data_IF_947250550530
#
_entry.id   IF_947250550530
#
_cell.length_a   1.000
_cell.length_b   1.000
_cell.length_c   1.000
_cell.angle_alpha   90.00
_cell.angle_beta   90.00
_cell.angle_gamma   90.00
#
_symmetry.space_group_name_H-M   'P 1'
#
loop_
_entity.id
_entity.type
_entity.pdbx_description
1 polymer ?
#
# COMPACT_ATOMS: atom_id res chain seq x y z
N UNK A 1 -20.09 -29.26 -59.38
CA UNK A 1 -21.02 -28.52 -59.62
C UNK A 1 -22.09 -28.24 -59.06
N UNK A 2 -22.37 -26.28 -58.91
CA UNK A 2 -23.39 -25.90 -59.74
C UNK A 2 -24.44 -25.82 -58.85
N UNK A 3 -25.21 -24.66 -58.50
CA UNK A 3 -26.53 -24.16 -57.99
C UNK A 3 -27.39 -24.93 -56.74
N UNK A 4 -28.21 -24.67 -56.12
CA UNK A 4 -28.15 -22.91 -55.52
C UNK A 4 -29.07 -23.05 -54.30
N UNK A 5 -29.08 -21.78 -53.82
CA UNK A 5 -29.54 -20.78 -53.07
C UNK A 5 -31.05 -20.08 -53.39
N UNK A 6 -31.21 -19.96 -51.86
CA UNK A 6 -32.47 -18.80 -51.53
C UNK A 6 -33.95 -20.11 -51.60
N UNK A 7 -35.11 -19.43 -50.83
CA UNK A 7 -35.46 -18.50 -50.51
C UNK A 7 -35.73 -17.78 -48.76
N UNK A 8 -36.34 -16.64 -48.24
CA UNK A 8 -36.57 -16.41 -47.07
C UNK A 8 -37.71 -16.26 -46.77
N UNK A 9 -38.76 -15.91 -46.11
CA UNK A 9 -40.14 -15.63 -45.85
C UNK A 9 -40.01 -14.92 -44.46
N UNK A 10 -40.50 -13.91 -44.17
CA UNK A 10 -40.25 -13.15 -43.05
C UNK A 10 -42.05 -13.25 -42.54
N UNK A 11 -42.72 -13.42 -41.24
CA UNK A 11 -44.44 -12.81 -40.68
C UNK A 11 -44.24 -12.50 -39.50
N UNK A 12 -44.97 -11.64 -39.49
CA UNK A 12 -45.04 -10.43 -38.26
C UNK A 12 -46.34 -10.39 -37.66
N UNK A 13 -46.87 -9.78 -36.74
CA UNK A 13 -47.84 -9.65 -36.12
C UNK A 13 -48.96 -11.08 -35.87
N UNK A 14 -49.10 -11.14 -34.53
CA UNK A 14 -49.94 -10.34 -33.45
C UNK A 14 -50.81 -10.52 -32.67
N UNK A 15 -50.81 -9.75 -31.00
CA UNK A 15 -51.91 -9.45 -30.01
C UNK A 15 -52.24 -10.88 -29.89
N UNK A 16 -51.94 -11.02 -28.45
CA UNK A 16 -52.92 -11.50 -27.28
C UNK A 16 -52.80 -11.35 -26.06
N UNK A 17 -53.82 -10.25 -25.72
CA UNK A 17 -53.88 -10.03 -24.28
C UNK A 17 -54.47 -11.28 -23.51
N UNK A 18 -54.25 -11.69 -22.33
CA UNK A 18 -55.16 -12.02 -20.97
C UNK A 18 -54.65 -11.56 -19.48
N UNK A 19 -55.88 -11.26 -19.29
CA UNK A 19 -55.60 -10.81 -17.83
C UNK A 19 -56.48 -11.50 -16.89
N UNK A 20 -55.72 -11.55 -15.76
CA UNK A 20 -56.33 -12.12 -14.49
C UNK A 20 -55.19 -13.20 -13.83
N UNK A 21 -55.61 -13.23 -12.50
CA UNK A 21 -55.99 -12.77 -11.45
C UNK A 21 -54.55 -12.28 -10.31
N UNK A 22 -54.90 -11.59 -9.53
CA UNK A 22 -54.08 -11.54 -8.75
C UNK A 22 -53.67 -12.17 -7.38
N UNK A 23 -52.57 -12.77 -7.40
CA UNK A 23 -52.37 -13.36 -6.14
C UNK A 23 -51.67 -12.63 -4.99
N UNK A 24 -51.67 -12.52 -4.05
CA UNK A 24 -51.22 -11.35 -2.83
C UNK A 24 -49.84 -11.63 -2.67
N UNK A 25 -49.01 -10.69 -2.42
CA UNK A 25 -47.43 -10.07 -2.43
C UNK A 25 -47.24 -10.01 -0.81
N UNK A 26 -46.70 -11.40 -0.21
CA UNK A 26 -46.56 -11.43 0.63
C UNK A 26 -45.37 -10.92 1.34
N UNK A 27 -45.43 -9.34 1.84
CA UNK A 27 -45.24 -8.74 2.36
C UNK A 27 -43.46 -8.94 3.06
N UNK A 28 -42.73 -9.08 1.61
CA UNK A 28 -41.12 -9.10 2.23
C UNK A 28 -41.04 -7.99 3.14
N UNK A 29 -40.51 -8.43 4.46
CA UNK A 29 -39.80 -8.01 5.36
C UNK A 29 -38.38 -7.37 5.23
N UNK A 30 -37.82 -6.06 5.33
CA UNK A 30 -36.92 -5.64 4.71
C UNK A 30 -35.84 -5.62 5.54
N UNK A 31 -35.45 -7.09 6.02
CA UNK A 31 -34.33 -7.34 6.85
C UNK A 31 -33.30 -6.08 6.59
N UNK A 32 -33.12 -5.05 7.40
CA UNK A 32 -31.37 -4.40 7.85
C UNK A 32 -30.92 -4.93 7.32
N UNK A 33 -30.23 -4.68 6.02
CA UNK A 33 -28.54 -5.51 5.95
C UNK A 33 -27.48 -4.85 6.78
N UNK A 34 -27.38 -5.94 7.07
CA UNK A 34 -26.08 -6.02 8.76
C UNK A 34 -24.94 -5.04 7.71
N UNK A 35 -24.46 -4.35 8.41
CA UNK A 35 -23.24 -3.11 7.94
C UNK A 35 -21.85 -3.79 7.68
N UNK A 36 -22.44 -3.99 6.28
CA UNK A 36 -20.49 -4.19 5.67
C UNK A 36 -19.86 -3.45 6.07
N UNK A 37 -18.79 -4.16 6.51
CA UNK A 37 -17.53 -3.40 7.41
C UNK A 37 -16.16 -4.20 6.97
N UNK A 38 -15.50 -3.68 5.52
CA UNK A 38 -14.17 -4.47 4.48
C UNK A 38 -13.60 -3.25 5.32
N UNK A 39 -12.53 -4.51 6.17
CA UNK A 39 -11.10 -3.65 6.16
C UNK A 39 -10.30 -3.64 5.00
N UNK A 40 -9.57 -2.47 4.63
CA UNK A 40 -8.67 -2.19 3.48
C UNK A 40 -7.37 -1.82 3.59
N UNK A 41 -6.87 -1.16 4.72
CA UNK A 41 -5.55 -1.20 5.38
C UNK A 41 -5.80 -1.52 6.97
N UNK A 42 -4.20 -2.41 6.87
CA UNK A 42 -3.58 -1.94 7.86
C UNK A 42 -2.24 -1.99 8.64
N UNK A 43 -2.13 -0.61 9.09
CA UNK A 43 -0.69 -0.47 9.50
C UNK A 43 -0.24 0.00 10.70
N UNK A 44 0.97 -0.21 11.50
CA UNK A 44 1.51 0.42 12.51
C UNK A 44 1.07 1.90 13.13
N UNK A 45 0.79 2.54 13.54
CA UNK A 45 0.92 3.82 13.74
C UNK A 45 1.64 4.80 14.74
N UNK A 46 2.36 5.17 15.02
CA UNK A 46 3.22 6.19 16.56
C UNK A 46 2.53 7.26 16.56
N UNK A 47 1.66 7.34 17.67
CA UNK A 47 1.17 8.99 18.00
C UNK A 47 0.93 8.93 19.91
N UNK A 48 0.86 10.12 19.48
CA UNK A 48 0.12 10.43 20.77
C UNK A 48 -1.18 11.45 21.02
N UNK A 49 -2.42 11.01 21.18
CA UNK A 49 -3.52 11.86 20.96
C UNK A 49 -4.70 12.37 22.15
N UNK A 50 -5.29 13.56 22.16
CA UNK A 50 -6.46 13.67 22.69
C UNK A 50 -7.97 13.14 21.84
N UNK A 51 -8.66 12.86 22.59
CA UNK A 51 -10.18 12.93 22.34
C UNK A 51 -11.09 14.54 22.17
N UNK A 52 -11.11 15.05 20.51
CA UNK A 52 -11.56 15.94 20.00
C UNK A 52 -13.24 16.36 20.97
N UNK A 53 -12.79 17.43 21.52
CA UNK A 53 -14.51 18.23 22.45
C UNK A 53 -16.09 17.77 21.12
N UNK A 54 -15.28 17.99 20.02
CA UNK A 54 -16.44 17.56 19.10
C UNK A 54 -17.05 16.10 19.10
N UNK A 55 -16.08 15.28 19.54
CA UNK A 55 -16.44 13.83 19.86
C UNK A 55 -17.61 13.07 20.70
N UNK A 56 -18.43 14.29 21.20
CA UNK A 56 -19.68 13.55 22.31
C UNK A 56 -20.63 12.59 21.85
N UNK A 57 -20.42 11.89 21.17
CA UNK A 57 -21.56 10.99 20.37
C UNK A 57 -20.41 10.18 20.16
N UNK A 58 -19.29 10.31 20.11
CA UNK A 58 -18.72 8.97 19.62
C UNK A 58 -18.15 8.05 20.46
N UNK A 59 -17.23 6.63 19.96
CA UNK A 59 -17.47 5.29 20.54
C UNK A 59 -15.74 4.81 20.45
N UNK A 60 -15.60 4.21 21.38
CA UNK A 60 -14.37 3.38 20.99
C UNK A 60 -15.01 1.77 21.13
N UNK A 61 -14.47 0.95 19.90
CA UNK A 61 -15.18 -0.05 19.53
C UNK A 61 -13.55 -1.38 20.19
N UNK A 62 -14.40 -2.45 19.91
CA UNK A 62 -13.62 -3.44 20.17
C UNK A 62 -12.77 -4.02 18.06
N UNK A 63 -12.03 -5.27 18.63
CA UNK A 63 -10.89 -5.62 17.68
C UNK A 63 -11.45 -5.56 16.09
N UNK A 64 -12.98 -6.36 16.03
CA UNK A 64 -13.77 -6.33 14.89
C UNK A 64 -14.59 -5.24 14.72
N UNK A 65 -14.72 -4.02 15.37
CA UNK A 65 -15.52 -2.96 14.92
C UNK A 65 -16.88 -2.66 15.17
N UNK A 66 -17.27 -4.11 15.75
CA UNK A 66 -18.95 -4.62 16.09
C UNK A 66 -19.90 -4.11 17.61
N UNK A 67 -18.89 -4.02 18.52
CA UNK A 67 -19.21 -3.74 19.60
C UNK A 67 -18.61 -2.76 19.88
N UNK A 68 -19.52 -1.51 20.84
CA UNK A 68 -19.05 -0.40 21.62
C UNK A 68 -18.32 -0.67 22.56
N UNK A 69 -17.12 -0.72 23.03
CA UNK A 69 -16.96 -0.85 24.19
C UNK A 69 -16.85 0.37 25.23
N UNK A 70 -16.84 1.59 25.33
CA UNK A 70 -16.91 2.86 25.81
C UNK A 70 -17.12 4.36 25.28
N UNK A 71 -17.77 5.11 25.53
CA UNK A 71 -18.10 6.61 24.91
C UNK A 71 -16.70 7.72 24.86
N UNK A 72 -16.43 8.12 23.99
CA UNK A 72 -15.14 8.90 23.91
C UNK A 72 -15.81 10.59 25.24
N UNK A 73 -17.32 10.93 25.32
CA UNK A 73 -17.69 11.71 25.75
C UNK A 73 -16.96 11.83 27.12
N UNK A 74 -16.30 13.69 27.63
CA UNK A 74 -16.05 13.81 29.11
C UNK A 74 -14.23 13.35 28.52
N UNK A 75 -13.72 12.86 27.96
CA UNK A 75 -12.41 12.41 27.88
C UNK A 75 -11.32 13.18 26.60
N UNK A 76 -11.58 14.31 26.62
CA UNK A 76 -10.94 15.49 25.76
C UNK A 76 -9.65 15.94 26.78
N UNK A 77 -9.53 15.74 28.01
CA UNK A 77 -8.43 15.82 28.72
C UNK A 77 -7.51 14.63 28.80
N UNK A 78 -8.00 13.32 28.38
CA UNK A 78 -6.95 12.80 28.20
C UNK A 78 -5.90 12.25 27.25
N UNK A 79 -4.59 11.63 27.29
CA UNK A 79 -4.35 11.24 26.44
C UNK A 79 -3.86 9.70 26.28
N UNK A 80 -4.21 9.53 24.81
CA UNK A 80 -4.15 8.03 24.39
C UNK A 80 -2.70 7.86 23.46
N UNK A 81 -2.29 6.79 23.41
CA UNK A 81 -1.24 6.11 22.75
C UNK A 81 -1.79 5.45 21.56
N UNK A 82 -1.56 6.12 20.26
CA UNK A 82 -1.98 4.78 19.41
C UNK A 82 -0.94 3.84 18.98
N UNK A 83 -1.09 2.76 18.38
CA UNK A 83 -0.39 1.80 18.02
C UNK A 83 -0.80 1.07 17.01
N UNK A 84 -1.54 0.91 16.40
CA UNK A 84 -2.51 0.87 15.02
C UNK A 84 -3.55 1.33 14.23
N UNK A 85 -3.46 1.43 13.05
CA UNK A 85 -4.39 1.72 12.05
C UNK A 85 -5.14 0.79 11.50
N UNK A 86 -6.32 1.19 11.22
CA UNK A 86 -7.58 0.40 10.24
C UNK A 86 -7.84 1.64 9.18
N UNK A 87 -7.75 1.17 7.69
CA UNK A 87 -8.77 2.04 7.32
C UNK A 87 -9.74 1.42 6.54
N UNK A 88 -10.95 1.42 6.17
CA UNK A 88 -12.15 0.65 6.43
C UNK A 88 -12.93 1.12 5.70
N UNK A 89 -14.01 0.25 4.85
CA UNK A 89 -14.57 1.13 3.59
C UNK A 89 -16.43 0.58 4.87
N UNK A 90 -17.04 1.31 5.35
CA UNK A 90 -18.10 1.21 6.01
C UNK A 90 -19.78 1.87 5.29
N UNK A 91 -19.97 0.91 4.61
CA UNK A 91 -21.31 0.95 4.25
C UNK A 91 -21.17 1.75 3.26
N UNK A 92 -20.00 2.00 1.98
CA UNK A 92 -19.43 2.56 1.18
C UNK A 92 -18.91 3.82 1.19
N UNK A 93 -18.78 4.34 2.97
CA UNK A 93 -17.91 5.50 3.28
C UNK A 93 -16.52 4.80 3.69
N UNK A 94 -15.76 5.82 3.39
CA UNK A 94 -14.34 5.14 3.96
C UNK A 94 -13.99 5.54 5.06
N UNK A 95 -13.06 4.87 6.18
CA UNK A 95 -13.03 5.45 8.04
C UNK A 95 -11.71 5.02 8.17
N UNK A 96 -10.57 5.55 8.31
CA UNK A 96 -9.44 5.32 9.09
C UNK A 96 -9.61 5.14 10.62
N UNK A 97 -9.31 4.27 11.46
CA UNK A 97 -9.74 4.19 12.73
C UNK A 97 -8.23 3.77 13.53
N UNK A 98 -7.79 3.99 14.73
CA UNK A 98 -6.75 4.04 15.20
C UNK A 98 -7.37 3.24 16.73
N UNK A 99 -6.13 2.41 16.77
CA UNK A 99 -6.27 1.14 17.99
C UNK A 99 -5.53 2.04 19.31
N UNK A 100 -5.94 3.04 20.01
CA UNK A 100 -5.90 3.90 20.90
C UNK A 100 -6.08 3.01 22.15
N UNK A 101 -4.73 3.56 23.39
CA UNK A 101 -4.71 3.17 24.69
C UNK A 101 -4.44 3.83 25.48
N UNK A 102 -5.05 4.63 27.11
CA UNK A 102 -5.06 5.46 27.56
C UNK A 102 -3.78 5.62 28.33
N UNK A 103 -3.05 6.76 28.66
CA UNK A 103 -1.84 6.57 29.05
C UNK A 103 -1.61 6.68 30.55
N UNK A 104 -2.75 6.23 31.23
CA UNK A 104 -3.17 6.61 32.79
C UNK A 104 -3.62 5.61 33.19
N UNK A 105 -4.52 4.71 32.11
CA UNK A 105 -5.34 3.97 32.28
C UNK A 105 -5.38 2.51 31.43
N UNK A 106 -3.83 2.10 31.34
CA UNK A 106 -3.88 0.87 29.80
C UNK A 106 -5.05 -0.15 29.71
N UNK A 107 -5.53 -0.56 30.43
CA UNK A 107 -6.85 -1.13 30.40
C UNK A 107 -7.93 -0.76 29.34
N UNK A 108 -8.16 0.21 29.92
CA UNK A 108 -8.83 1.46 28.28
C UNK A 108 -8.56 1.81 27.30
N UNK A 109 -8.44 0.86 26.20
CA UNK A 109 -8.01 0.42 24.88
C UNK A 109 -9.51 0.31 24.03
N UNK A 110 -9.05 0.71 22.88
CA UNK A 110 -10.06 0.42 21.94
C UNK A 110 -9.63 0.91 20.47
N UNK A 111 -10.52 0.79 19.09
CA UNK A 111 -10.50 1.65 17.98
C UNK A 111 -11.12 2.89 18.22
N UNK A 112 -10.58 3.69 17.83
CA UNK A 112 -11.29 5.31 17.33
C UNK A 112 -11.70 5.40 16.06
N UNK A 113 -11.82 6.03 15.63
CA UNK A 113 -12.19 6.78 14.40
C UNK A 113 -11.62 7.98 14.63
N UNK A 114 -10.49 8.11 13.76
CA UNK A 114 -9.08 9.33 13.31
C UNK A 114 -9.94 10.47 13.54
N UNK A 115 -11.09 10.69 12.98
CA UNK A 115 -11.93 12.47 12.53
C UNK A 115 -11.84 12.72 14.30
N UNK A 116 -12.10 11.63 15.18
CA UNK A 116 -12.51 11.69 16.80
C UNK A 116 -11.48 11.98 17.26
N UNK A 117 -9.88 12.40 16.89
CA UNK A 117 -8.78 12.19 17.59
C UNK A 117 -8.18 13.44 17.38
N UNK A 118 -6.92 14.19 18.33
CA UNK A 118 -6.21 15.28 18.05
C UNK A 118 -5.27 14.56 18.23
N UNK A 119 -3.89 14.71 17.74
CA UNK A 119 -2.68 14.85 17.76
C UNK A 119 -1.82 16.35 18.84
N UNK A 120 -1.17 15.27 19.70
CA UNK A 120 -0.54 16.33 20.49
C UNK A 120 0.82 16.09 19.70
N UNK A 121 0.71 17.25 19.17
CA UNK A 121 2.54 17.69 18.73
C UNK A 121 2.78 18.09 19.99
N UNK A 122 4.42 17.08 20.16
CA UNK A 122 5.41 17.30 21.13
C UNK A 122 5.92 18.35 20.71
N UNK A 123 5.53 19.94 21.40
CA UNK A 123 6.18 21.18 20.79
C UNK A 123 7.50 21.19 21.27
N UNK A 124 8.51 21.14 20.95
CA UNK A 124 9.75 22.13 21.65
C UNK A 124 9.83 23.08 22.57
N UNK A 125 8.84 23.40 23.18
CA UNK A 125 8.84 24.57 24.11
C UNK A 125 8.87 24.48 25.74
N UNK A 126 9.63 24.07 25.84
CA UNK A 126 9.93 24.34 27.45
C UNK A 126 11.70 24.94 27.80
N UNK A 127 12.50 25.63 26.94
CA UNK A 127 13.56 26.21 26.91
C UNK A 127 12.99 27.48 27.35
N UNK A 128 12.89 28.30 28.71
CA UNK A 128 12.68 29.45 28.88
C UNK A 128 13.93 30.24 28.62
N UNK A 129 13.77 31.17 27.46
CA UNK A 129 15.46 31.74 27.21
C UNK A 129 15.63 32.55 28.03
N UNK A 130 16.74 32.68 28.76
CA UNK A 130 17.24 33.84 29.32
C UNK A 130 17.70 35.51 29.09
N UNK A 131 17.68 36.31 29.41
CA UNK A 131 17.55 37.57 28.83
C UNK A 131 19.03 37.65 28.81
N UNK A 132 19.90 38.35 27.44
CA UNK A 132 21.31 38.38 27.29
C UNK A 132 22.05 39.55 28.60
N UNK A 133 22.64 38.67 28.89
CA UNK A 133 23.94 39.24 29.88
C UNK A 133 25.40 39.27 29.56
N UNK A 134 26.51 40.14 29.60
CA UNK A 134 27.86 39.95 29.25
C UNK A 134 28.62 38.81 29.69
N UNK A 135 30.22 38.98 29.00
CA UNK A 135 30.86 37.94 29.17
C UNK A 135 31.56 38.47 30.32
N UNK A 136 32.12 36.84 30.72
CA UNK A 136 33.32 36.46 31.55
C UNK A 136 33.30 35.47 31.41
N UNK A 137 35.22 35.11 31.69
CA UNK A 137 36.23 34.08 31.01
C UNK A 137 35.71 32.09 32.54
N UNK A 138 36.59 31.81 32.21
CA UNK A 138 35.70 30.10 32.16
C UNK A 138 35.92 29.52 33.95
N UNK A 139 35.51 28.49 34.25
CA UNK A 139 35.86 27.71 35.44
C UNK A 139 35.07 26.40 34.96
N UNK A 140 36.05 25.23 35.03
CA UNK A 140 35.80 24.11 34.69
C UNK A 140 35.13 23.26 36.03
N UNK A 141 33.84 22.39 35.58
CA UNK A 141 33.76 21.03 36.24
C UNK A 141 33.07 20.14 34.86
N UNK A 142 32.94 18.90 35.07
CA UNK A 142 32.61 17.62 34.66
C UNK A 142 31.30 17.98 35.24
N UNK A 143 30.37 17.31 34.45
CA UNK A 143 29.81 16.20 34.64
C UNK A 143 29.22 15.35 33.65
N UNK A 144 29.10 14.49 33.28
CA UNK A 144 28.59 13.86 32.36
C UNK A 144 27.07 13.33 32.53
N UNK A 145 26.44 13.08 31.85
CA UNK A 145 24.77 12.74 31.62
C UNK A 145 24.79 11.66 30.85
N UNK A 146 24.95 10.53 31.21
CA UNK A 146 25.19 8.79 30.47
C UNK A 146 23.87 8.52 30.41
N UNK A 147 23.28 8.29 29.56
CA UNK A 147 21.99 7.94 29.22
C UNK A 147 22.18 7.47 27.57
N UNK A 148 22.58 6.75 26.74
CA UNK A 148 22.68 6.77 25.58
C UNK A 148 23.48 5.58 24.86
N UNK A 149 24.40 4.70 25.49
CA UNK A 149 24.85 4.03 25.21
C UNK A 149 24.25 2.45 25.26
N UNK A 150 24.13 2.33 26.87
CA UNK A 150 23.13 0.96 27.19
C UNK A 150 22.17 0.36 26.27
N UNK A 151 21.63 1.18 25.75
CA UNK A 151 20.10 1.19 25.36
C UNK A 151 19.78 0.63 23.90
N UNK A 152 21.10 1.34 23.24
CA UNK A 152 21.64 0.97 21.81
C UNK A 152 22.30 -0.50 21.83
N UNK A 153 23.32 -0.41 22.86
CA UNK A 153 23.88 -1.76 23.07
C UNK A 153 22.98 -3.34 22.71
N UNK A 154 22.14 -2.89 23.92
CA UNK A 154 21.47 -3.75 24.19
C UNK A 154 20.10 -4.12 22.95
N UNK A 155 20.01 -3.15 21.86
CA UNK A 155 18.90 -3.96 21.14
C UNK A 155 19.54 -3.79 20.08
N UNK A 156 21.12 -3.87 19.88
CA UNK A 156 22.05 -4.99 18.71
C UNK A 156 22.13 -5.70 19.44
N UNK A 157 22.45 -6.49 20.47
CA UNK A 157 22.58 -7.91 20.84
C UNK A 157 21.02 -8.08 20.65
N UNK A 158 20.44 -7.58 21.43
CA UNK A 158 18.66 -8.74 21.04
C UNK A 158 18.57 -8.75 19.46
N UNK A 159 18.74 -7.63 18.93
CA UNK A 159 18.82 -7.96 16.99
C UNK A 159 19.48 -9.26 16.43
N UNK A 160 20.95 -9.45 17.08
CA UNK A 160 21.92 -9.94 16.69
C UNK A 160 21.41 -11.61 16.89
N UNK A 161 20.72 -11.48 18.55
CA UNK A 161 20.44 -13.08 19.17
C UNK A 161 19.30 -13.39 18.01
N UNK A 162 18.54 -12.57 18.04
CA UNK A 162 17.28 -12.88 16.83
C UNK A 162 18.08 -13.39 15.46
N UNK A 163 18.85 -13.18 14.71
CA UNK A 163 19.64 -13.59 13.26
C UNK A 163 20.10 -14.82 13.98
N UNK A 164 20.80 -14.66 14.76
CA UNK A 164 21.82 -15.87 15.56
C UNK A 164 20.80 -17.19 16.34
N UNK A 165 19.47 -17.06 15.83
CA UNK A 165 18.75 -17.98 16.43
C UNK A 165 18.04 -18.32 15.07
N UNK A 166 17.48 -17.99 14.28
CA UNK A 166 17.01 -18.28 12.94
C UNK A 166 17.57 -18.21 11.54
N UNK A 167 19.08 -17.76 11.22
CA UNK A 167 19.72 -17.82 10.21
C UNK A 167 20.81 -18.05 10.42
N UNK A 168 21.21 -18.90 9.20
CA UNK A 168 22.63 -19.27 8.93
C UNK A 168 23.85 -18.39 8.95
N UNK A 169 25.30 -18.67 9.34
CA UNK A 169 26.22 -17.32 9.15
C UNK A 169 25.98 -16.83 7.28
N UNK A 170 25.41 -17.43 6.49
CA UNK A 170 25.62 -17.02 5.30
C UNK A 170 24.64 -16.61 5.02
N UNK A 171 23.52 -16.73 5.48
CA UNK A 171 22.05 -15.56 5.55
C UNK A 171 22.44 -14.49 6.05
N UNK A 172 22.86 -14.88 7.25
CA UNK A 172 23.16 -12.98 8.16
C UNK A 172 24.12 -12.18 7.55
N UNK A 173 25.02 -13.13 6.42
CA UNK A 173 25.82 -12.24 5.81
C UNK A 173 24.71 -11.70 4.27
N UNK A 174 24.06 -12.41 3.41
CA UNK A 174 23.21 -12.13 2.77
C UNK A 174 22.07 -10.90 3.74
N UNK A 175 21.71 -10.65 4.56
CA UNK A 175 20.84 -10.16 5.05
C UNK A 175 21.43 -8.95 5.64
N UNK A 176 23.19 -8.64 6.06
CA UNK A 176 23.36 -7.69 5.84
C UNK A 176 24.05 -7.00 4.26
N UNK A 177 24.00 -7.38 3.47
CA UNK A 177 24.46 -6.92 2.51
C UNK A 177 23.30 -6.55 1.49
N UNK A 178 21.57 -6.56 1.79
CA UNK A 178 20.69 -6.38 1.31
C UNK A 178 20.27 -5.37 2.28
N UNK A 179 20.55 -5.29 3.77
CA UNK A 179 20.25 -3.74 4.38
C UNK A 179 21.65 -2.54 4.22
N UNK A 180 22.78 -3.22 3.95
CA UNK A 180 23.41 -2.04 2.82
C UNK A 180 23.44 -1.44 1.92
N UNK A 181 22.66 -2.39 1.29
CA UNK A 181 22.31 -1.68 -0.35
C UNK A 181 20.89 -0.88 0.02
N UNK A 182 19.52 -1.27 0.89
CA UNK A 182 18.43 -0.91 1.28
C UNK A 182 19.01 0.95 1.66
N UNK A 183 20.00 0.79 2.76
CA UNK A 183 20.32 2.12 3.24
C UNK A 183 20.89 3.06 2.23
N UNK A 184 21.87 2.74 1.02
CA UNK A 184 21.67 3.54 0.41
C UNK A 184 21.39 4.51 -0.89
N UNK A 185 20.07 3.77 -0.95
CA UNK A 185 18.81 4.24 -1.85
C UNK A 185 18.61 5.92 -1.55
N UNK A 186 18.45 5.76 -0.26
CA UNK A 186 17.89 7.16 0.56
C UNK A 186 16.26 7.27 0.47
N UNK A 187 15.28 7.81 1.71
CA UNK A 187 13.90 7.38 1.82
C UNK A 187 13.55 8.74 2.47
N UNK A 188 13.89 10.17 2.05
CA UNK A 188 13.69 11.39 3.18
C UNK A 188 12.65 11.60 1.87
N UNK A 189 11.89 12.53 2.57
CA UNK A 189 10.56 13.88 1.78
C UNK A 189 11.04 14.93 1.94
N UNK A 190 12.50 15.38 2.86
CA UNK A 190 12.82 16.84 2.54
C UNK A 190 13.32 17.26 1.02
N UNK A 191 12.70 18.70 0.79
CA UNK A 191 13.27 18.87 -0.54
C UNK A 191 12.83 17.81 -1.62
N UNK A 192 11.35 16.97 -1.50
CA UNK A 192 11.34 16.06 -2.53
C UNK A 192 10.63 16.97 -4.17
N UNK A 193 10.40 18.14 -3.81
CA UNK A 193 10.22 19.33 -5.12
C UNK A 193 11.26 20.22 -5.33
N UNK A 194 12.05 20.02 -7.02
CA UNK A 194 12.61 21.11 -7.28
C UNK A 194 11.99 22.38 -7.67
N UNK A 195 10.51 22.39 -8.01
CA UNK A 195 9.14 23.24 -7.92
C UNK A 195 8.06 23.04 -7.54
N UNK A 196 7.89 24.02 -6.66
CA UNK A 196 6.82 23.34 -5.69
C UNK A 196 5.52 23.50 -6.11
N UNK A 197 4.64 22.32 -6.03
CA UNK A 197 3.21 22.36 -6.75
C UNK A 197 2.07 23.35 -6.04
N UNK A 198 1.41 23.77 -7.33
CA UNK A 198 -0.06 24.23 -6.28
C UNK A 198 -1.10 23.71 -7.01
N UNK A 199 -1.78 23.53 -6.55
CA UNK A 199 -3.28 22.90 -6.79
C UNK A 199 -4.38 23.22 -5.56
N UNK A 200 -4.36 24.14 -5.28
CA UNK A 200 -5.43 25.16 -4.41
C UNK A 200 -5.93 26.44 -5.28
N UNK A 201 -6.37 26.96 -5.71
CA UNK A 201 -7.03 27.73 -6.66
C UNK A 201 -6.52 28.58 -7.72
N UNK A 202 -4.82 28.04 -7.97
CA UNK A 202 -4.43 27.49 -8.87
C UNK A 202 -3.87 26.33 -9.34
N UNK A 203 -3.47 26.13 -10.55
CA UNK A 203 -2.82 24.85 -10.78
C UNK A 203 -1.81 25.15 -11.61
N UNK A 204 -0.28 24.10 -10.91
CA UNK A 204 0.95 23.79 -11.13
C UNK A 204 1.64 22.77 -10.74
N UNK A 205 1.82 21.47 -11.50
CA UNK A 205 2.04 20.67 -11.13
C UNK A 205 3.34 20.57 -10.26
N UNK A 206 4.21 21.44 -10.59
CA UNK A 206 5.42 21.54 -9.86
C UNK A 206 6.64 20.79 -10.55
N UNK A 207 7.52 19.92 -9.79
CA UNK A 207 8.41 19.08 -10.61
C UNK A 207 9.16 18.40 -9.31
N UNK A 208 9.65 17.38 -9.26
CA UNK A 208 10.16 16.58 -8.28
C UNK A 208 12.00 16.64 -8.65
N UNK A 209 12.51 17.13 -6.76
CA UNK A 209 13.98 16.90 -7.19
C UNK A 209 14.42 15.61 -7.55
N UNK A 210 15.77 15.77 -8.39
CA UNK A 210 16.40 14.93 -8.62
C UNK A 210 16.25 13.63 -7.71
N UNK A 211 17.21 13.97 -6.22
CA UNK A 211 16.86 13.51 -5.25
C UNK A 211 15.76 12.17 -4.77
N UNK A 212 14.85 12.80 -4.88
CA UNK A 212 13.20 11.95 -4.81
C UNK A 212 13.61 10.66 -5.95
N UNK A 213 13.30 11.40 -7.58
CA UNK A 213 13.45 10.86 -8.51
C UNK A 213 14.45 9.25 -8.16
N UNK A 214 15.90 9.90 -7.81
CA UNK A 214 16.23 8.70 -7.97
C UNK A 214 16.27 7.68 -7.25
N UNK A 215 15.83 8.11 -5.58
CA UNK A 215 15.76 7.31 -4.82
C UNK A 215 14.48 6.12 -5.09
N UNK A 216 13.09 7.06 -5.12
CA UNK A 216 12.04 5.89 -6.29
C UNK A 216 12.52 4.78 -6.99
N UNK A 217 13.41 5.55 -7.52
CA UNK A 217 13.90 4.63 -9.10
C UNK A 217 14.72 3.34 -8.32
N UNK A 218 15.95 4.01 -7.31
CA UNK A 218 16.53 3.12 -6.20
C UNK A 218 15.53 2.02 -5.94
N UNK A 219 14.79 2.10 -4.99
CA UNK A 219 13.67 1.22 -4.54
C UNK A 219 13.21 0.40 -5.89
N UNK A 220 12.79 0.46 -6.67
CA UNK A 220 12.11 -0.29 -7.62
C UNK A 220 13.31 -1.19 -8.15
N UNK A 221 14.44 -0.62 -8.35
CA UNK A 221 15.43 -1.58 -9.12
C UNK A 221 16.48 -2.33 -7.74
N UNK A 222 16.03 -1.84 -6.66
CA UNK A 222 16.88 -3.07 -5.55
C UNK A 222 15.49 -4.07 -5.68
N UNK A 223 14.55 -3.97 -5.73
CA UNK A 223 13.56 -4.81 -5.56
C UNK A 223 13.60 -6.20 -6.79
N UNK A 224 14.02 -5.05 -7.98
CA UNK A 224 14.00 -5.76 -8.77
C UNK A 224 15.42 -6.61 -8.99
N UNK A 225 16.27 -6.11 -8.53
CA UNK A 225 17.85 -6.94 -8.50
C UNK A 225 17.23 -8.26 -7.48
N UNK A 226 16.54 -7.90 -6.39
CA UNK A 226 16.29 -9.39 -5.51
C UNK A 226 15.43 -10.43 -6.45
N UNK A 227 14.70 -10.21 -7.75
CA UNK A 227 14.13 -11.19 -8.68
C UNK A 227 15.52 -11.55 -9.89
N UNK A 228 16.67 -10.96 -9.83
CA UNK A 228 17.25 -10.91 -10.54
C UNK A 228 16.97 -10.26 -11.98
N UNK A 229 15.58 -9.60 -12.31
CA UNK A 229 15.73 -8.18 -13.49
C UNK A 229 16.43 -7.60 -13.48
N UNK A 230 16.11 -7.10 -14.90
CA UNK A 230 17.19 -5.74 -15.42
C UNK A 230 16.61 -4.53 -14.47
N UNK A 231 17.08 -3.43 -14.15
CA UNK A 231 16.63 -2.13 -13.97
C UNK A 231 15.76 -1.81 -14.81
N UNK A 232 15.17 -0.80 -14.65
CA UNK A 232 14.16 0.40 -15.29
C UNK A 232 15.36 1.62 -14.94
N UNK A 233 14.97 1.84 -16.13
CA UNK A 233 15.25 3.71 -16.23
C UNK A 233 14.69 4.61 -15.90
N UNK A 234 14.83 5.97 -15.47
CA UNK A 234 13.97 7.39 -15.82
C UNK A 234 13.45 7.25 -16.66
N UNK A 235 12.39 7.68 -17.07
CA UNK A 235 11.61 8.56 -18.04
C UNK A 235 11.34 9.57 -17.95
N UNK A 236 12.30 10.61 -18.37
CA UNK A 236 11.92 11.84 -17.81
C UNK A 236 11.05 12.46 -18.81
N UNK A 237 10.17 12.67 -19.72
CA UNK A 237 9.17 12.34 -20.41
C UNK A 237 7.82 12.11 -19.37
N UNK A 238 7.60 11.10 -19.38
CA UNK A 238 6.57 10.25 -18.72
C UNK A 238 6.53 10.54 -16.91
N UNK A 239 8.11 11.39 -16.56
CA UNK A 239 7.97 11.80 -14.86
C UNK A 239 7.30 13.20 -15.25
N UNK A 240 7.27 14.31 -16.04
CA UNK A 240 6.61 15.39 -16.53
C UNK A 240 4.97 15.19 -17.07
N UNK A 241 4.44 13.58 -17.22
CA UNK A 241 3.23 13.91 -17.51
C UNK A 241 2.46 13.02 -16.36
N UNK A 242 3.23 11.94 -15.25
CA UNK A 242 3.20 11.81 -14.28
C UNK A 242 3.05 12.73 -13.05
N UNK A 243 3.85 13.37 -13.48
CA UNK A 243 3.63 14.79 -12.15
C UNK A 243 2.19 15.92 -12.72
N UNK A 244 1.55 15.73 -13.74
CA UNK A 244 0.70 16.13 -14.11
C UNK A 244 -0.77 14.97 -13.78
N UNK A 245 -0.48 13.94 -13.51
CA UNK A 245 -1.44 12.77 -12.96
C UNK A 245 -1.71 12.93 -11.02
N UNK A 246 -0.94 13.09 -10.86
CA UNK A 246 -0.43 13.32 -8.99
C UNK A 246 -0.88 14.80 -9.33
N UNK A 247 -0.58 15.49 -9.74
CA UNK A 247 -0.97 17.07 -9.30
C UNK A 247 -3.05 16.96 -9.64
N UNK A 248 -2.91 16.69 -10.62
CA UNK A 248 -4.77 16.68 -10.90
C UNK A 248 -5.29 15.82 -10.17
N UNK A 249 -4.75 14.68 -9.84
CA UNK A 249 -5.55 13.73 -8.46
C UNK A 249 -5.15 14.71 -7.00
N UNK A 250 -4.54 15.19 -6.86
CA UNK A 250 -4.07 16.12 -5.41
C UNK A 250 -5.32 17.32 -5.47
N UNK A 251 -5.45 18.00 -6.70
CA UNK A 251 -6.49 18.91 -6.82
C UNK A 251 -8.09 18.95 -6.93
N UNK A 252 -8.26 17.62 -7.30
CA UNK A 252 -9.16 16.82 -7.03
C UNK A 252 -10.03 16.50 -5.90
N UNK A 253 -8.73 16.18 -4.95
CA UNK A 253 -9.05 15.78 -3.69
C UNK A 253 -10.11 14.64 -3.57
N UNK A 254 -10.58 13.80 -4.06
CA UNK A 254 -11.29 12.43 -4.55
C UNK A 254 -11.15 11.22 -4.77
N UNK A 255 -10.11 10.97 -4.21
CA UNK A 255 -9.20 9.44 -4.17
C UNK A 255 -8.91 9.38 -5.30
N UNK A 256 -8.23 7.85 -5.56
CA UNK A 256 -7.75 7.35 -6.58
C UNK A 256 -9.11 7.18 -8.03
N UNK A 257 -8.54 7.26 -9.42
CA UNK A 257 -9.47 7.17 -9.65
C UNK A 257 -8.56 7.19 -11.70
N UNK A 258 -8.10 6.27 -12.33
CA UNK A 258 -7.42 6.00 -13.60
C UNK A 258 -8.31 6.84 -14.53
N UNK A 259 -7.85 7.57 -15.02
CA UNK A 259 -8.40 9.00 -16.11
C UNK A 259 -9.26 10.28 -15.32
N UNK A 260 -9.01 9.89 -14.18
CA UNK A 260 -10.09 10.47 -13.15
C UNK A 260 -11.84 10.37 -13.73
N UNK A 261 -12.11 9.15 -13.78
CA UNK A 261 -12.95 8.91 -14.20
C UNK A 261 -13.58 9.42 -13.26
N UNK A 262 -15.45 9.66 -12.85
CA UNK A 262 -16.27 10.37 -11.96
C UNK A 262 -15.53 11.40 -11.54
N UNK A 263 -14.52 12.14 -11.11
CA UNK A 263 -13.93 13.10 -10.53
C UNK A 263 -14.50 14.19 -11.42
N UNK A 264 -15.20 15.22 -10.27
CA UNK A 264 -15.33 16.38 -10.65
C UNK A 264 -13.86 17.40 -10.95
N UNK A 265 -13.76 17.86 -12.05
CA UNK A 265 -13.08 18.84 -12.62
C UNK A 265 -13.12 20.46 -12.08
N UNK A 266 -12.18 20.88 -10.94
CA UNK A 266 -11.55 21.78 -10.55
C UNK A 266 -11.27 23.55 -11.69
N UNK A 267 -12.54 24.08 -11.23
CA UNK A 267 -12.60 25.51 -12.36
C UNK A 267 -11.41 26.66 -12.53
N UNK A 268 -10.24 25.74 -11.70
CA UNK A 268 -9.05 26.38 -12.04
C UNK A 268 -7.78 25.70 -13.16
N UNK A 269 -8.34 24.57 -13.19
CA UNK A 269 -7.75 23.52 -14.03
C UNK A 269 -7.74 23.52 -15.43
N UNK A 270 -7.30 23.99 -16.72
CA UNK A 270 -7.92 23.69 -18.19
C UNK A 270 -8.29 22.59 -18.36
N UNK A 271 -8.83 22.51 -19.65
CA UNK A 271 -9.12 21.08 -19.95
C UNK A 271 -8.27 20.38 -20.41
N UNK A 272 -6.91 21.40 -21.04
CA UNK A 272 -5.57 20.35 -21.64
C UNK A 272 -4.71 19.82 -20.36
N UNK A 273 -4.49 20.86 -19.22
CA UNK A 273 -3.94 19.78 -18.37
C UNK A 273 -4.27 19.08 -17.46
N UNK A 274 -6.08 19.25 -17.55
CA UNK A 274 -6.71 18.33 -16.84
C UNK A 274 -7.23 16.74 -17.75
N UNK A 275 -6.96 16.67 -19.10
CA UNK A 275 -6.36 15.73 -19.91
C UNK A 275 -5.49 15.17 -19.53
N UNK A 276 -4.02 16.12 -19.72
CA UNK A 276 -2.81 15.47 -19.24
C UNK A 276 -2.83 14.53 -17.73
N UNK A 277 -3.71 14.97 -17.11
CA UNK A 277 -3.44 14.03 -15.64
C UNK A 277 -4.43 13.06 -15.51
N UNK A 278 -5.73 12.80 -16.79
CA UNK A 278 -6.37 11.78 -16.81
C UNK A 278 -5.47 10.70 -17.72
N UNK A 279 -5.10 10.94 -18.85
CA UNK A 279 -4.28 10.42 -19.85
C UNK A 279 -3.27 9.67 -19.05
N UNK A 280 -2.36 10.58 -18.15
CA UNK A 280 -1.48 9.64 -17.46
C UNK A 280 -1.59 8.83 -16.43
N UNK A 281 -2.76 9.14 -15.56
CA UNK A 281 -3.53 8.08 -14.44
C UNK A 281 -3.80 6.98 -14.97
N UNK A 282 -4.38 7.19 -16.44
CA UNK A 282 -4.65 5.91 -17.53
C UNK A 282 -3.68 5.08 -18.05
N UNK A 283 -2.45 5.17 -17.32
CA UNK A 283 -1.15 4.75 -17.51
C UNK A 283 -0.13 4.24 -17.01
N UNK A 284 -0.90 4.35 -15.70
CA UNK A 284 0.19 4.40 -14.39
C UNK A 284 -0.53 3.20 -13.52
N UNK A 285 0.32 2.68 -12.80
CA UNK A 285 -0.18 2.53 -10.86
C UNK A 285 -0.20 3.46 -10.34
N UNK A 286 -1.40 3.33 -9.20
CA UNK A 286 -1.99 5.14 -8.45
C UNK A 286 -1.87 4.72 -6.97
N UNK A 287 -1.32 5.34 -6.29
CA UNK A 287 -1.16 5.51 -4.80
C UNK A 287 -1.52 6.79 -4.04
N UNK A 288 -1.85 6.35 -2.80
CA UNK A 288 -2.29 7.39 -1.78
C UNK A 288 -2.03 7.46 -0.27
N UNK A 289 -1.93 8.10 0.52
CA UNK A 289 -1.23 8.07 1.68
C UNK A 289 -0.20 7.53 2.28
N UNK A 290 0.67 7.74 1.07
CA UNK A 290 2.09 8.17 1.96
C UNK A 290 3.33 8.46 0.66
N UNK A 291 4.26 9.08 1.24
CA UNK A 291 5.04 10.02 0.55
C UNK A 291 6.81 9.59 0.59
N UNK A 292 7.16 8.17 1.23
CA UNK A 292 8.48 8.54 1.25
C UNK A 292 8.81 7.68 0.03
N UNK A 293 9.76 7.73 -0.91
CA UNK A 293 9.87 6.61 -1.67
C UNK A 293 10.02 5.04 -1.67
N UNK A 294 10.56 4.46 -0.41
CA UNK A 294 10.26 3.11 -0.18
C UNK A 294 8.94 3.18 0.53
N UNK A 295 8.19 3.89 0.87
CA UNK A 295 6.82 3.55 1.15
C UNK A 295 5.63 3.54 -0.08
N UNK A 296 5.94 4.23 -0.80
CA UNK A 296 5.81 4.48 -1.79
C UNK A 296 5.37 2.95 -2.73
N UNK A 297 6.51 2.75 -3.32
CA UNK A 297 7.33 1.46 -4.02
C UNK A 297 6.56 -0.01 -3.12
N UNK A 298 6.58 0.35 -1.75
CA UNK A 298 6.49 -1.03 -0.68
C UNK A 298 4.55 -1.19 -0.87
N UNK A 299 3.85 0.08 -0.97
CA UNK A 299 2.26 -0.26 -1.01
C UNK A 299 2.22 -1.10 -2.67
N UNK A 300 2.81 -0.55 -3.35
CA UNK A 300 2.44 -1.12 -4.92
C UNK A 300 3.32 -2.65 -4.67
N UNK A 301 4.10 -2.88 -4.40
CA UNK A 301 5.00 -4.34 -4.19
C UNK A 301 3.60 -5.35 -3.47
N UNK A 302 3.37 -4.56 -2.03
CA UNK A 302 2.39 -5.21 -1.16
C UNK A 302 1.63 -5.46 -2.00
N UNK A 303 0.16 -4.25 -2.49
CA UNK A 303 -0.88 -4.49 -3.13
C UNK A 303 -1.84 -4.87 -2.15
N UNK A 304 -1.84 -4.43 -1.10
CA UNK A 304 -2.47 -4.91 -0.13
C UNK A 304 -4.14 -4.44 -0.67
N UNK A 305 -5.63 -5.02 -0.33
CA UNK A 305 -6.89 -4.68 -0.92
C UNK A 305 -7.07 -5.06 -2.08
N UNK A 306 -6.15 -6.09 -3.42
CA UNK A 306 -6.80 -6.27 -4.41
C UNK A 306 -6.54 -7.37 -4.78
N UNK A 307 -7.99 -7.94 -5.39
CA UNK A 307 -7.77 -9.53 -5.49
C UNK A 307 -6.44 -9.76 -6.74
N UNK A 308 -5.74 -8.95 -7.61
CA UNK A 308 -5.16 -9.52 -8.58
C UNK A 308 -4.39 -8.47 -8.44
N UNK A 309 -3.16 -8.92 -8.07
CA UNK A 309 -1.37 -7.86 -8.02
C UNK A 309 -0.91 -7.04 -8.78
N UNK A 310 -1.44 -6.34 -9.41
CA UNK A 310 -1.42 -5.63 -11.02
C UNK A 310 -0.40 -5.15 -10.51
N UNK A 311 -0.42 -3.96 -9.45
CA UNK A 311 0.86 -2.70 -9.22
C UNK A 311 2.12 -3.64 -9.25
N UNK A 312 2.43 -4.63 -8.58
CA UNK A 312 3.42 -5.34 -8.23
C UNK A 312 3.19 -5.88 -9.44
N UNK A 313 2.91 -6.67 -10.41
CA UNK A 313 3.07 -7.30 -11.45
C UNK A 313 3.95 -5.96 -12.72
N UNK A 314 3.12 -4.90 -12.69
CA UNK A 314 3.78 -3.86 -13.39
C UNK A 314 5.32 -3.96 -13.03
N UNK A 315 5.64 -3.44 -12.12
CA UNK A 315 6.92 -3.20 -11.04
C UNK A 315 8.04 -4.22 -11.37
N UNK A 316 7.15 -5.87 -11.19
CA UNK A 316 8.42 -6.67 -11.78
C UNK A 316 8.26 -7.30 -12.95
N UNK A 317 7.40 -6.64 -13.65
CA UNK A 317 7.35 -6.99 -14.79
C UNK A 317 8.22 -7.20 -16.49
N UNK A 318 7.73 -6.98 -17.33
CA UNK A 318 8.41 -6.60 -18.36
C UNK A 318 8.33 -5.30 -18.80
N UNK A 319 8.29 -4.20 -17.88
CA UNK A 319 8.65 -3.16 -18.26
C UNK A 319 9.94 -3.05 -18.40
N UNK A 320 10.33 -1.38 -18.96
CA UNK A 320 11.73 -1.14 -18.70
C UNK A 320 12.44 -0.01 -18.71
N UNK A 321 11.02 1.32 -18.52
CA UNK A 321 10.83 2.57 -18.05
C UNK A 321 10.05 2.82 -17.33
N UNK A 322 9.68 3.85 -16.03
CA UNK A 322 8.64 4.86 -15.54
C UNK A 322 8.91 6.00 -15.47
N UNK A 323 7.46 6.42 -15.34
CA UNK A 323 7.60 8.40 -15.14
C UNK A 323 6.97 7.63 -13.48
N UNK A 324 7.85 8.80 -12.95
CA UNK A 324 8.01 9.17 -11.15
C UNK A 324 7.12 10.61 -11.09
N UNK A 325 5.95 10.58 -10.78
CA UNK A 325 5.18 11.75 -10.10
C UNK A 325 4.36 11.89 -8.53
N UNK A 326 4.37 12.86 -7.88
CA UNK A 326 4.42 12.97 -6.52
C UNK A 326 3.44 14.11 -6.01
N UNK A 327 2.22 14.55 -5.67
CA UNK A 327 1.52 15.59 -4.88
C UNK A 327 0.68 15.27 -3.73
N UNK A 328 1.67 15.76 -3.05
CA UNK A 328 1.47 15.50 -1.02
C UNK A 328 1.46 13.79 -1.00
N UNK A 329 0.66 13.40 -0.28
CA UNK A 329 0.45 11.68 -0.20
C UNK A 329 0.02 11.00 -1.74
N UNK A 330 -0.64 11.60 -2.88
CA UNK A 330 -0.91 11.26 -4.09
C UNK A 330 0.44 10.73 -4.94
N UNK A 331 0.57 9.41 -5.45
CA UNK A 331 1.34 8.68 -6.15
C UNK A 331 0.79 8.43 -7.75
N UNK A 332 1.41 9.00 -8.63
CA UNK A 332 1.09 8.93 -9.90
C UNK A 332 2.70 8.04 -10.52
N UNK A 333 2.65 6.76 -10.81
CA UNK A 333 3.79 6.07 -11.31
C UNK A 333 3.23 5.17 -13.07
N UNK A 334 3.42 6.18 -13.87
CA UNK A 334 3.50 5.79 -15.03
C UNK A 334 4.58 4.44 -15.72
N UNK A 335 3.36 3.36 -15.89
CA UNK A 335 4.60 2.17 -15.96
C UNK A 335 4.31 1.36 -17.55
N UNK A 336 3.44 1.92 -17.96
CA UNK A 336 3.09 2.16 -19.73
C UNK A 336 2.86 2.93 -20.39
N UNK A 337 2.65 2.84 -22.33
CA UNK A 337 2.03 3.86 -22.63
C UNK A 337 1.31 3.55 -23.29
N UNK A 338 -0.35 3.56 -23.45
CA UNK A 338 -1.33 3.27 -24.41
C UNK A 338 -0.63 3.85 -25.73
N UNK A 339 0.32 4.24 -26.38
CA UNK A 339 0.39 4.73 -28.07
C UNK A 339 2.02 3.45 -28.42
N UNK A 340 2.48 2.75 -27.50
CA UNK A 340 3.15 1.76 -27.23
C UNK A 340 4.81 2.07 -28.03
N UNK A 341 5.12 1.61 -26.92
CA UNK A 341 6.55 1.68 -26.77
C UNK A 341 7.28 0.48 -26.12
N UNK A 342 6.32 -0.07 -25.13
CA UNK A 342 6.84 -2.02 -24.66
C UNK A 342 6.59 -2.31 -23.81
N UNK A 343 5.20 -2.99 -23.98
CA UNK A 343 5.40 -4.27 -23.38
C UNK A 343 6.60 -5.36 -23.59
N UNK A 344 7.70 -5.11 -23.14
CA UNK A 344 8.78 -6.21 -23.34
C UNK A 344 7.90 -7.97 -22.15
N UNK A 345 7.89 -8.55 -22.81
CA UNK A 345 7.59 -9.81 -22.09
C UNK A 345 8.71 -10.39 -20.94
N UNK A 346 8.07 -10.77 -20.01
CA UNK A 346 8.75 -10.84 -18.70
C UNK A 346 9.48 -12.05 -18.90
N UNK A 347 10.85 -11.55 -18.64
CA UNK A 347 11.77 -12.75 -18.63
C UNK A 347 11.75 -13.83 -18.01
N UNK A 348 10.71 -14.65 -16.56
CA UNK A 348 10.64 -15.29 -16.16
C UNK A 348 9.10 -14.93 -15.20
N UNK A 349 9.14 -16.26 -14.75
CA UNK A 349 8.07 -16.06 -13.57
C UNK A 349 8.78 -15.31 -12.33
N UNK A 350 7.24 -14.99 -11.36
CA UNK A 350 7.90 -14.10 -10.34
C UNK A 350 6.82 -14.78 -8.91
N UNK A 351 7.55 -15.21 -8.21
CA UNK A 351 7.03 -15.63 -7.27
C UNK A 351 6.94 -14.28 -6.19
N UNK A 352 5.72 -13.80 -5.57
CA UNK A 352 5.89 -13.13 -4.04
C UNK A 352 5.30 -13.80 -3.12
N UNK A 353 5.84 -14.16 -2.26
CA UNK A 353 7.25 -13.58 -1.59
C UNK A 353 8.10 -14.24 -2.66
N UNK A 354 9.27 -14.15 -2.82
CA UNK A 354 10.26 -14.48 -3.92
C UNK A 354 11.08 -15.84 -3.25
N UNK A 355 11.58 -16.72 -3.65
CA UNK A 355 12.38 -17.84 -3.64
C UNK A 355 14.13 -17.65 -2.73
N UNK A 356 13.84 -17.92 -1.39
CA UNK A 356 15.28 -17.60 -0.56
C UNK A 356 15.14 -16.62 0.50
N UNK A 357 16.01 -15.51 1.12
CA UNK A 357 15.37 -14.79 1.49
C UNK A 357 14.37 -13.65 1.21
N UNK A 358 13.44 -13.09 1.90
CA UNK A 358 12.61 -12.27 1.52
C UNK A 358 12.34 -10.94 2.38
N UNK A 359 12.00 -9.65 2.17
CA UNK A 359 11.12 -9.18 3.39
C UNK A 359 10.31 -9.61 3.74
N UNK A 360 10.06 -9.61 5.18
CA UNK A 360 8.48 -9.89 6.16
C UNK A 360 7.77 -8.56 5.72
N UNK A 361 8.07 -7.07 5.96
CA UNK A 361 7.29 -6.65 5.91
C UNK A 361 6.76 -6.36 4.50
N UNK A 362 7.33 -6.84 3.25
CA UNK A 362 6.30 -7.24 2.27
C UNK A 362 5.67 -8.48 1.97
N UNK A 363 5.60 -9.18 2.74
CA UNK A 363 5.19 -10.36 2.71
C UNK A 363 4.14 -11.20 4.04
N UNK A 364 4.36 -9.61 4.97
CA UNK A 364 2.89 -10.04 5.93
C UNK A 364 1.68 -8.79 5.31
N UNK A 365 0.55 -9.58 5.94
CA UNK A 365 -0.42 -8.61 5.76
C UNK A 365 -1.06 -8.35 4.60
N UNK A 366 -0.36 -9.46 3.37
CA UNK A 366 -0.79 -9.44 1.95
C UNK A 366 -1.25 -10.45 0.99
N UNK A 367 -1.43 -10.24 0.17
CA UNK A 367 -1.78 -11.77 -0.92
C UNK A 367 -0.40 -11.87 -1.43
N UNK A 368 0.13 -13.44 -1.73
CA UNK A 368 1.27 -14.48 -1.99
C UNK A 368 0.62 -14.23 -3.49
N UNK A 369 2.17 -14.51 -4.60
CA UNK A 369 1.33 -14.59 -5.68
C UNK A 369 2.02 -15.60 -6.28
N UNK A 370 1.86 -16.05 -7.40
CA UNK A 370 3.21 -16.34 -8.63
C UNK A 370 2.53 -16.24 -9.89
N UNK A 371 3.30 -14.81 -10.24
CA UNK A 371 3.13 -14.49 -11.88
C UNK A 371 3.80 -15.14 -12.79
N UNK A 372 3.28 -15.69 -13.64
CA UNK A 372 3.77 -16.93 -15.43
C UNK A 372 3.75 -16.09 -16.37
N UNK A 373 4.81 -16.22 -17.39
CA UNK A 373 5.44 -15.43 -18.69
C UNK A 373 4.50 -16.39 -19.61
N UNK A 374 3.66 -17.74 -19.09
CA UNK A 374 3.27 -18.31 -20.05
C UNK A 374 1.29 -18.34 -19.64
N UNK A 375 0.43 -18.02 -20.72
CA UNK A 375 -0.48 -17.89 -20.55
C UNK A 375 -1.29 -19.44 -20.67
N UNK A 376 -1.46 -19.67 -19.13
CA UNK A 376 -2.40 -21.16 -19.30
C UNK A 376 -4.17 -20.90 -19.15
N UNK A 377 -4.59 -21.57 -18.71
CA UNK A 377 -6.09 -21.64 -19.64
C UNK A 377 -6.65 -21.39 -17.71
N UNK A 378 -7.59 -20.62 -18.02
CA UNK A 378 -8.76 -20.59 -16.36
C UNK A 378 -9.22 -21.51 -16.18
N UNK A 379 -8.65 -22.00 -14.72
CA UNK A 379 -9.99 -23.09 -14.42
C UNK A 379 -9.97 -22.79 -12.92
N UNK A 380 -11.19 -23.20 -12.02
CA UNK A 380 -11.24 -23.63 -10.68
C UNK A 380 -10.37 -24.70 -10.06
N UNK A 381 -9.54 -25.10 -10.89
CA UNK A 381 -8.28 -26.69 -10.51
C UNK A 381 -7.53 -26.36 -9.26
N UNK A 382 -7.01 -24.78 -9.78
CA UNK A 382 -5.47 -24.27 -9.03
C UNK A 382 -5.56 -24.37 -7.68
N UNK A 383 -5.04 -25.52 -7.26
CA UNK A 383 -4.44 -25.50 -5.67
C UNK A 383 -3.42 -24.88 -5.47
N UNK A 384 -3.30 -23.95 -3.68
CA UNK A 384 -2.01 -24.11 -3.43
C UNK A 384 -1.98 -24.39 -1.85
N UNK A 385 -1.04 -25.16 -1.51
CA UNK A 385 -0.42 -25.29 0.22
C UNK A 385 0.95 -24.56 0.49
N UNK A 386 0.84 -24.35 1.37
CA UNK A 386 1.80 -23.45 2.43
C UNK A 386 2.34 -23.77 3.54
N UNK A 387 3.55 -25.02 3.71
CA UNK A 387 4.19 -25.41 5.09
C UNK A 387 4.84 -24.50 5.28
N UNK A 388 4.63 -23.90 7.05
CA UNK A 388 6.07 -23.76 7.75
C UNK A 388 6.63 -24.29 7.80
N UNK A 389 8.26 -24.85 7.24
CA UNK A 389 8.97 -25.61 7.50
C UNK A 389 9.71 -25.30 9.41
N UNK A 390 9.54 -24.12 9.82
CA UNK A 390 10.41 -23.95 11.00
C UNK A 390 9.44 -24.44 12.13
N UNK A 391 7.67 -24.81 11.92
CA UNK A 391 7.10 -25.54 13.21
C UNK A 391 6.68 -26.73 12.50
N UNK A 392 6.95 -27.05 11.26
CA UNK A 392 6.12 -28.27 10.49
C UNK A 392 4.86 -28.43 10.57
N UNK A 393 4.33 -27.25 10.00
CA UNK A 393 2.88 -27.33 10.27
C UNK A 393 2.34 -26.46 9.21
N UNK A 394 1.16 -26.76 8.61
CA UNK A 394 0.31 -26.06 7.63
C UNK A 394 0.15 -24.60 7.54
N UNK A 395 0.43 -23.58 6.88
CA UNK A 395 -0.65 -22.92 7.17
C UNK A 395 -1.72 -22.54 5.74
N UNK A 396 -2.50 -21.98 6.94
CA UNK A 396 -4.40 -21.87 5.86
C UNK A 396 -4.13 -21.21 4.75
N UNK A 397 -4.55 -21.44 3.84
CA UNK A 397 -4.56 -20.04 2.75
C UNK A 397 -6.07 -20.17 1.85
N UNK A 398 -6.48 -19.20 1.84
CA UNK A 398 -7.99 -18.75 1.45
C UNK A 398 -7.48 -17.94 0.19
N UNK A 399 -8.98 -17.67 -0.93
CA UNK A 399 -8.82 -16.76 -1.45
C UNK A 399 -8.06 -16.85 -2.91
N UNK A 400 -8.02 -17.82 -3.08
CA UNK A 400 -6.92 -18.20 -4.25
C UNK A 400 -7.73 -18.11 -5.49
N UNK A 401 -7.24 -17.21 -6.49
CA UNK A 401 -7.90 -16.21 -7.69
C UNK A 401 -6.42 -16.85 -8.40
N UNK A 402 -6.74 -17.25 -9.92
CA UNK A 402 -5.75 -17.50 -10.83
C UNK A 402 -6.17 -16.67 -12.04
N UNK A 403 -6.01 -16.30 -13.27
CA UNK A 403 -6.67 -15.59 -14.20
C UNK A 403 -5.57 -15.83 -15.63
N UNK A 404 -6.17 -15.50 -16.84
CA UNK A 404 -6.08 -15.71 -18.04
C UNK A 404 -5.62 -14.82 -18.56
N UNK A 405 -3.90 -14.02 -18.05
CA UNK A 405 -3.08 -12.84 -19.01
C UNK A 405 -3.18 -12.15 -17.02
N UNK A 406 -1.98 -11.59 -17.01
CA UNK A 406 -1.97 -10.27 -15.78
C UNK A 406 -1.01 -9.34 -16.53
N UNK A 407 -0.88 -8.14 -15.17
CA UNK A 407 -0.09 -7.11 -15.61
C UNK A 407 1.14 -7.35 -15.65
N UNK A 408 1.75 -6.13 -16.47
CA UNK A 408 3.41 -5.95 -16.51
C UNK A 408 3.67 -6.97 -17.54
N UNK A 409 2.48 -7.70 -18.27
CA UNK A 409 3.02 -8.13 -19.85
C UNK A 409 2.74 -10.26 -19.25
N UNK A 410 2.48 -10.18 -18.19
CA UNK A 410 1.94 -11.86 -17.97
C UNK A 410 1.49 -12.53 -18.54
N UNK A 411 1.27 -13.84 -18.70
CA UNK A 411 0.44 -14.33 -19.39
C UNK A 411 -0.71 -15.50 -18.58
N UNK A 412 -0.29 -15.30 -16.87
CA UNK A 412 -1.48 -15.70 -16.00
C UNK A 412 -0.65 -15.15 -14.52
N UNK A 413 -1.69 -14.69 -13.77
CA UNK A 413 -1.45 -14.23 -12.44
C UNK A 413 -2.07 -15.49 -11.41
N UNK A 414 -1.59 -16.19 -10.29
CA UNK A 414 -1.92 -16.59 -9.37
C UNK A 414 -1.88 -15.94 -8.01
N UNK A 415 -2.47 -15.50 -7.24
CA UNK A 415 -2.84 -14.93 -6.02
C UNK A 415 -3.62 -15.20 -5.04
N UNK A 416 -3.53 -15.36 -3.88
CA UNK A 416 -3.87 -16.26 -2.96
C UNK A 416 -3.52 -14.99 -1.19
N UNK A 417 -4.33 -15.87 -0.37
CA UNK A 417 -4.00 -15.20 0.62
C UNK A 417 -3.54 -16.47 2.31
N UNK A 418 -2.44 -16.36 2.44
CA UNK A 418 -2.23 -17.10 3.79
C UNK A 418 -2.51 -16.61 5.35
N UNK A 419 -2.87 -17.35 6.28
CA UNK A 419 -3.02 -16.84 7.40
C UNK A 419 -1.81 -16.27 8.19
N UNK A 420 -2.37 -14.60 7.78
CA UNK A 420 -1.13 -14.18 8.85
C UNK A 420 -0.47 -13.59 9.81
N UNK A 421 -1.51 -14.45 10.59
CA UNK A 421 -1.05 -14.52 12.27
C UNK A 421 0.36 -16.34 12.39
N UNK A 422 0.15 -16.76 10.79
CA UNK A 422 1.30 -17.72 10.75
C UNK A 422 2.37 -17.44 10.36
N UNK A 423 2.25 -15.93 9.35
CA UNK A 423 3.83 -15.45 8.81
C UNK A 423 4.47 -14.70 9.67
N UNK A 424 5.56 -15.08 9.89
CA UNK A 424 6.73 -14.82 10.88
C UNK A 424 8.03 -14.26 10.58
N UNK A 425 8.58 -13.75 11.18
CA UNK A 425 10.50 -13.31 11.25
C UNK A 425 11.05 -14.60 11.71
N UNK A 426 11.88 -15.05 10.77
CA UNK A 426 13.17 -16.20 10.83
C UNK A 426 12.32 -17.01 10.46
N UNK A 427 11.08 -17.38 10.09
CA UNK A 427 10.76 -18.53 9.58
C UNK A 427 10.77 -19.11 8.30
N UNK A 428 10.33 -20.16 7.81
CA UNK A 428 10.60 -20.87 6.51
C UNK A 428 9.84 -21.38 5.90
N UNK A 429 9.18 -21.07 4.41
CA UNK A 429 7.92 -21.78 4.26
C UNK A 429 8.06 -22.41 2.83
N UNK A 430 7.76 -23.42 2.33
CA UNK A 430 7.17 -23.55 0.88
C UNK A 430 6.23 -24.04 0.79
N UNK A 431 5.86 -23.47 -0.48
CA UNK A 431 4.99 -23.30 -1.37
C UNK A 431 4.81 -24.15 -2.37
N UNK A 432 3.74 -24.83 -2.61
CA UNK A 432 3.36 -25.52 -3.47
C UNK A 432 2.25 -25.23 -4.59
N UNK A 433 2.20 -24.80 -5.83
CA UNK A 433 0.90 -24.40 -6.71
C UNK A 433 0.34 -25.78 -7.51
N UNK A 434 -0.75 -25.93 -7.68
CA UNK A 434 -0.49 -27.37 -8.69
C UNK A 434 -2.03 -27.59 -9.04
N UNK A 435 -2.49 -28.15 -10.18
CA UNK A 435 -3.80 -27.64 -11.22
C UNK A 435 -4.31 -26.89 -11.76
N UNK A 436 -3.07 -25.90 -11.95
CA UNK A 436 -2.71 -24.81 -13.15
C UNK A 436 -3.41 -25.40 -14.43
N UNK A 437 -4.58 -25.29 -15.15
CA UNK A 437 -4.40 -25.73 -16.29
C UNK A 437 -3.76 -25.72 -17.63
N UNK A 438 -2.97 -26.44 -18.02
CA UNK A 438 -2.09 -26.71 -19.30
C UNK A 438 -0.54 -26.36 -18.54
N UNK A 439 -0.52 -26.50 -17.19
CA UNK A 439 0.65 -26.92 -16.41
C UNK A 439 1.19 -28.41 -16.47
N UNK A 440 2.13 -28.77 -16.79
CA UNK A 440 2.28 -30.56 -16.59
C UNK A 440 2.61 -30.80 -15.43
N UNK A 441 3.64 -29.65 -13.87
CA UNK A 441 3.99 -30.28 -13.06
C UNK A 441 3.48 -29.06 -11.95
N UNK A 442 3.71 -29.30 -10.49
CA UNK A 442 3.33 -28.39 -9.83
C UNK A 442 4.37 -27.58 -9.73
N UNK A 443 4.24 -26.30 -9.25
CA UNK A 443 5.51 -25.45 -9.16
C UNK A 443 5.71 -25.18 -7.41
N UNK A 444 7.21 -25.66 -7.29
CA UNK A 444 7.17 -25.05 -5.63
C UNK A 444 8.50 -24.71 -5.95
N UNK A 445 8.45 -23.86 -4.21
CA UNK A 445 9.97 -22.47 -4.00
C UNK A 445 9.25 -22.97 -2.77
N UNK A 446 10.95 -22.26 -2.43
CA UNK A 446 10.81 -21.88 -0.80
C UNK A 446 11.48 -20.94 -0.08
N UNK A 447 10.64 -20.06 0.29
CA UNK A 447 11.13 -18.39 1.20
C UNK A 447 11.24 -18.73 2.46
N UNK A 448 12.46 -17.50 3.10
CA UNK A 448 12.64 -17.54 4.25
C UNK A 448 12.31 -16.07 4.31
N UNK A 449 11.58 -15.85 5.64
CA UNK A 449 11.15 -14.09 6.14
C UNK A 449 12.22 -13.42 6.98
N UNK A 450 13.14 -12.16 6.59
CA UNK A 450 13.61 -11.43 7.19
C UNK A 450 13.03 -10.02 7.20
N UNK A 451 13.67 -9.43 8.48
CA UNK A 451 13.02 -7.97 8.69
C UNK A 451 14.32 -7.07 7.56
N UNK A 452 13.95 -5.87 6.92
CA UNK A 452 14.48 -5.24 6.31
C UNK A 452 15.36 -4.17 6.90
N UNK A 453 15.10 -3.74 8.12
CA UNK A 453 14.98 -2.71 9.08
C UNK A 453 14.90 -1.34 8.20
N UNK A 454 14.05 -1.14 7.20
CA UNK A 454 13.43 -0.04 6.94
C UNK A 454 12.48 0.60 7.79
N UNK A 455 12.65 1.45 8.64
CA UNK A 455 11.22 2.06 9.50
C UNK A 455 10.61 2.58 7.77
N UNK A 456 9.33 2.57 8.52
CA UNK A 456 8.39 3.47 7.57
C UNK A 456 8.59 4.37 7.66
N UNK A 457 8.14 5.47 7.33
CA UNK A 457 8.50 6.88 7.03
C UNK A 457 6.79 7.60 8.04
N UNK A 458 7.44 7.94 9.33
CA UNK A 458 6.14 8.75 10.32
C UNK A 458 5.88 10.18 9.14
N UNK A 459 5.63 10.05 8.11
CA UNK A 459 5.21 10.91 7.10
C UNK A 459 3.72 11.15 8.04
N UNK A 460 3.60 12.17 8.69
CA UNK A 460 2.53 12.94 9.15
C UNK A 460 3.14 13.92 8.39
N UNK A 461 2.54 14.08 6.76
CA UNK A 461 2.52 15.63 5.66
C UNK A 461 1.93 16.95 6.76
N UNK A 462 2.29 17.27 7.71
CA UNK A 462 1.95 18.63 8.19
C UNK A 462 1.70 19.55 7.27
N UNK A 463 0.71 20.10 7.33
CA UNK A 463 0.09 21.50 6.19
C UNK A 463 0.78 22.61 6.85
N UNK A 464 2.31 22.42 6.98
CA UNK A 464 2.89 24.25 7.28
C UNK A 464 4.13 24.29 6.01
N UNK A 465 3.29 24.35 4.66
CA UNK A 465 3.95 25.07 3.71
C UNK A 465 2.47 25.80 3.01
N UNK A 466 1.54 26.40 3.28
CA UNK A 466 0.73 26.75 2.63
C UNK A 466 0.04 28.03 2.67
N UNK A 467 0.99 28.96 3.23
CA UNK A 467 1.02 30.65 2.96
C UNK A 467 1.59 30.87 2.14
N UNK A 468 1.72 31.78 0.76
CA UNK A 468 2.35 31.99 0.21
C UNK A 468 1.29 32.30 -1.57
#
# INVERSE_FOLDING_TARGET
MKNKLRWLTLLVLGSGMILGEGIANPQLASAKAKPRVMVLDRGLVSGTYKIKAAAKHGYAYSAKLKKREWKLAGLTNRTFKATHGEFLNVNGVFKTYYYIRDTKKPKRAGWVNFNYLEQIKVGSDSIKKPKPTKQEKPTSTNDQNSTSDSDQAQSAAATQAKLNKYFTADEQAQIAQLKQQADSIGNDTKSMYSQTPSVKGSFTPGQLSEGYLNSTLGWINFFRSQYGLSPLTDNTAWNTEAQYGAATLAAADQGLSHGLKGFSKPAFISDTDWQRGADATNQSNLGQGVVSPYDTISQYLNDSGNDIPGHREWLLGGINQVGIGQVGDYNDLMVFNLHGDGSSVPSKPIEFPKQGLFPIDLAQDTRWSLSLTTQYQSGTQVKVGVTDNTTNKPVDVTNIIATHGGYGGFGTSISYEPNTDDIKFGHSYTITISGVPGMTSDYTYTTKLFDLGIAPSNSSYTETLWEG
#
